data_IF_020273697991
#
_entry.id   IF_020273697991
#
_cell.length_a   1.000
_cell.length_b   1.000
_cell.length_c   1.000
_cell.angle_alpha   90.00
_cell.angle_beta   90.00
_cell.angle_gamma   90.00
#
_symmetry.space_group_name_H-M   'P 1'
#
loop_
_entity.id
_entity.type
_entity.pdbx_description
1 polymer ?
#
# COMPACT_ATOMS: atom_id res chain seq x y z
N UNK A 1 -15.76 -3.60 -1.48
CA UNK A 1 -14.49 -2.77 -1.66
C UNK A 1 -13.55 -3.65 -1.20
N UNK A 2 -11.98 -3.48 -1.70
CA UNK A 2 -11.06 -4.18 -1.11
C UNK A 2 -9.65 -3.22 -0.82
N UNK A 3 -9.00 -3.38 0.42
CA UNK A 3 -7.70 -2.70 0.23
C UNK A 3 -6.78 -3.96 0.23
N UNK A 4 -5.64 -3.33 -0.71
CA UNK A 4 -4.24 -4.42 -0.69
C UNK A 4 -3.11 -3.39 -0.68
N UNK A 5 -1.57 -3.58 -0.11
CA UNK A 5 -0.51 -3.71 -0.21
C UNK A 5 -0.40 -4.24 -0.81
N UNK A 6 0.95 -3.93 -2.04
CA UNK A 6 0.88 -4.58 -3.51
C UNK A 6 2.50 -5.05 -3.30
N UNK A 7 3.03 -4.84 -2.16
CA UNK A 7 4.75 -5.20 -1.45
C UNK A 7 5.47 -4.66 -2.73
N UNK A 8 6.01 -3.63 -2.34
CA UNK A 8 7.44 -2.88 -3.53
C UNK A 8 8.27 -3.71 -3.79
N UNK A 9 8.46 -4.83 -3.52
CA UNK A 9 9.30 -5.87 -3.60
C UNK A 9 10.47 -6.40 -3.21
N UNK A 10 10.71 -5.36 -2.44
CA UNK A 10 11.94 -5.62 -1.29
C UNK A 10 12.19 -5.13 -0.12
N UNK A 11 12.51 -5.70 1.08
CA UNK A 11 13.02 -4.91 2.58
C UNK A 11 14.31 -3.59 2.14
N UNK A 12 13.60 -2.81 2.50
CA UNK A 12 14.22 -0.99 1.85
C UNK A 12 15.12 -0.31 3.42
N UNK A 13 14.92 -1.24 4.69
CA UNK A 13 15.70 -1.40 6.09
C UNK A 13 16.97 -1.13 6.11
N UNK A 14 18.01 -2.04 5.19
CA UNK A 14 19.44 -2.27 4.93
C UNK A 14 19.67 -0.79 3.76
N UNK A 15 18.83 -0.07 2.99
CA UNK A 15 19.50 0.66 2.46
C UNK A 15 18.78 1.70 3.13
N UNK A 16 18.34 2.23 3.84
CA UNK A 16 17.88 3.31 4.86
C UNK A 16 18.67 3.50 5.76
N UNK A 17 19.24 2.64 6.12
CA UNK A 17 20.63 1.79 7.12
C UNK A 17 22.24 2.13 7.25
N UNK A 18 21.62 2.62 5.31
CA UNK A 18 23.24 2.57 5.19
C UNK A 18 24.18 3.68 5.48
N UNK A 19 25.49 3.73 5.89
CA UNK A 19 26.15 4.86 6.43
C UNK A 19 27.64 4.84 5.59
N UNK A 20 27.72 4.30 4.28
CA UNK A 20 29.06 4.44 3.55
C UNK A 20 28.71 4.41 2.16
N UNK A 21 28.84 4.92 0.94
CA UNK A 21 28.53 4.65 -0.59
C UNK A 21 28.75 3.61 -0.72
N UNK A 22 29.86 2.50 -0.68
CA UNK A 22 29.85 1.47 -1.11
C UNK A 22 28.82 0.37 -0.21
N UNK A 23 28.17 0.70 0.73
CA UNK A 23 27.64 0.06 1.84
C UNK A 23 25.75 -0.07 0.95
N UNK A 24 25.63 1.35 0.52
CA UNK A 24 24.28 1.85 0.18
C UNK A 24 24.39 1.16 -1.52
N UNK A 25 25.65 0.86 -2.33
CA UNK A 25 25.42 0.52 -3.20
C UNK A 25 25.22 -1.32 -3.36
N UNK A 26 25.51 -1.34 -2.19
CA UNK A 26 25.43 -2.95 -2.12
C UNK A 26 24.47 -3.21 -1.50
N UNK A 27 23.30 -2.13 -0.75
CA UNK A 27 21.99 -3.15 -0.23
C UNK A 27 21.01 -2.43 -1.09
N UNK A 28 21.09 -1.36 -2.15
CA UNK A 28 20.20 -1.14 -3.19
C UNK A 28 20.38 -2.00 -4.26
N UNK A 29 21.82 -2.85 -4.52
CA UNK A 29 21.67 -4.19 -5.29
C UNK A 29 21.19 -5.51 -5.16
N UNK A 30 21.17 -5.69 -3.42
CA UNK A 30 20.28 -6.71 -2.66
C UNK A 30 18.71 -6.42 -2.84
N UNK A 31 18.66 -5.27 -2.96
CA UNK A 31 16.95 -4.68 -2.86
C UNK A 31 16.74 -5.18 -4.01
N UNK A 32 17.13 -4.62 -5.11
CA UNK A 32 16.78 -4.24 -6.81
C UNK A 32 17.16 -5.93 -6.89
N UNK A 33 17.73 -6.62 -6.71
CA UNK A 33 17.51 -8.53 -7.16
C UNK A 33 16.53 -8.91 -6.42
N UNK A 34 16.03 -8.70 -5.08
CA UNK A 34 14.83 -9.25 -4.99
C UNK A 34 13.64 -8.61 -5.36
N UNK A 35 13.36 -7.27 -5.82
CA UNK A 35 12.45 -6.45 -6.69
C UNK A 35 12.41 -7.28 -8.06
N UNK A 36 13.66 -7.70 -8.96
CA UNK A 36 13.13 -8.78 -9.78
C UNK A 36 12.62 -10.33 -8.77
N UNK A 37 13.68 -10.57 -8.26
CA UNK A 37 13.34 -12.38 -7.96
C UNK A 37 11.49 -12.37 -7.38
N UNK A 38 11.09 -11.68 -7.13
CA UNK A 38 9.76 -11.47 -6.63
C UNK A 38 8.90 -11.13 -7.95
N UNK A 39 9.21 -10.73 -8.78
CA UNK A 39 7.86 -11.30 -10.71
C UNK A 39 7.26 -10.10 -10.37
N UNK A 40 6.66 -9.29 -9.99
CA UNK A 40 5.71 -8.22 -9.96
C UNK A 40 4.88 -8.63 -11.21
N UNK A 41 5.32 -8.96 -12.35
CA UNK A 41 4.18 -9.22 -13.34
C UNK A 41 3.45 -10.50 -13.48
N UNK A 42 3.73 -11.22 -12.49
CA UNK A 42 3.76 -12.47 -12.72
C UNK A 42 2.70 -12.63 -11.03
N UNK A 43 3.07 -11.78 -10.18
CA UNK A 43 2.01 -11.29 -9.02
C UNK A 43 0.79 -10.66 -9.36
N UNK A 44 1.18 -9.77 -10.13
CA UNK A 44 -0.01 -9.21 -10.93
C UNK A 44 -0.79 -9.59 -11.29
N UNK A 45 -1.03 -10.88 -12.08
CA UNK A 45 -1.80 -11.79 -12.73
C UNK A 45 -2.63 -12.19 -11.22
N UNK A 46 -2.03 -13.25 -10.21
CA UNK A 46 -2.80 -13.76 -9.54
C UNK A 46 -3.55 -12.22 -8.34
N UNK A 47 -2.92 -11.23 -8.66
CA UNK A 47 -3.84 -10.57 -7.99
C UNK A 47 -5.07 -9.65 -8.51
N UNK A 48 -4.77 -9.77 -10.19
CA UNK A 48 -5.64 -9.45 -10.71
C UNK A 48 -7.04 -10.63 -10.72
N UNK A 49 -6.70 -11.67 -10.47
CA UNK A 49 -7.72 -12.88 -10.04
C UNK A 49 -8.18 -12.35 -8.90
N UNK A 50 -7.72 -12.06 -7.68
CA UNK A 50 -7.78 -11.77 -6.67
C UNK A 50 -9.58 -10.78 -6.91
N UNK A 51 -9.04 -9.95 -7.30
CA UNK A 51 -9.49 -8.11 -7.76
C UNK A 51 -11.11 -8.86 -8.48
N UNK A 52 -10.67 -9.53 -9.29
CA UNK A 52 -11.83 -10.15 -10.74
C UNK A 52 -12.81 -11.02 -9.40
N UNK A 53 -12.44 -11.86 -8.85
CA UNK A 53 -13.12 -12.87 -7.95
C UNK A 53 -14.05 -12.23 -6.91
N UNK A 54 -13.21 -11.32 -6.60
CA UNK A 54 -13.62 -10.59 -5.25
C UNK A 54 -14.58 -9.88 -5.60
N UNK A 55 -14.62 -9.06 -7.10
CA UNK A 55 -15.47 -7.93 -7.43
C UNK A 55 -15.77 -6.95 -7.08
N UNK A 56 -14.76 -5.99 -6.49
CA UNK A 56 -14.80 -4.95 -5.42
C UNK A 56 -15.28 -3.75 -6.46
N UNK A 57 -16.50 -2.94 -6.27
CA UNK A 57 -16.99 -1.29 -6.49
C UNK A 57 -15.63 -0.74 -6.67
N UNK A 58 -14.79 -0.98 -5.67
CA UNK A 58 -13.41 -0.07 -5.16
C UNK A 58 -12.39 -0.62 -4.41
N UNK A 59 -11.22 -0.29 -4.74
CA UNK A 59 -10.33 -1.01 -4.05
C UNK A 59 -8.76 0.06 -4.32
N UNK A 60 -8.41 0.22 -2.72
CA UNK A 60 -6.94 0.85 -2.16
C UNK A 60 -6.43 0.20 -2.49
N UNK A 61 -5.27 0.43 -3.24
CA UNK A 61 -4.20 0.24 -3.11
C UNK A 61 -3.16 1.05 -2.47
N UNK A 62 -2.21 0.51 -1.52
CA UNK A 62 -0.72 0.76 -1.21
C UNK A 62 0.56 0.25 -1.68
N UNK A 63 1.42 0.75 -2.29
CA UNK A 63 2.94 0.43 -2.79
C UNK A 63 2.83 0.21 -4.14
N UNK A 64 1.86 0.49 -5.10
CA UNK A 64 1.83 0.97 -6.20
C UNK A 64 3.23 1.88 -7.00
N UNK A 65 4.35 0.87 -6.76
CA UNK A 65 5.52 1.81 -7.14
C UNK A 65 5.82 1.79 -8.54
N UNK A 66 6.30 3.10 -8.78
CA UNK A 66 7.01 3.00 -10.46
C UNK A 66 8.94 2.66 -9.59
N UNK A 67 9.27 1.59 -10.20
CA UNK A 67 11.19 0.88 -10.74
C UNK A 67 11.08 1.63 -11.82
N UNK A 68 12.55 2.58 -11.82
CA UNK A 68 12.95 3.17 -13.11
C UNK A 68 14.42 3.21 -13.18
N UNK A 69 14.91 2.54 -13.84
CA UNK A 69 16.76 2.68 -14.38
C UNK A 69 17.59 3.26 -14.90
N UNK A 70 18.86 3.77 -14.96
CA UNK A 70 19.56 4.41 -15.86
C UNK A 70 21.11 3.64 -16.03
N UNK A 71 21.60 3.65 -17.48
CA UNK A 71 22.65 3.13 -17.30
C UNK A 71 23.58 4.06 -18.57
N UNK A 72 24.90 4.28 -18.36
CA UNK A 72 25.12 3.72 -17.14
C UNK A 72 24.92 4.39 -15.45
N UNK A 73 25.38 4.90 -14.62
CA UNK A 73 24.55 5.79 -13.26
C UNK A 73 25.41 6.99 -13.88
N UNK A 74 24.62 8.38 -13.30
CA UNK A 74 25.33 9.45 -13.98
C UNK A 74 24.32 10.33 -13.76
N UNK A 75 24.72 11.63 -14.42
CA UNK A 75 23.75 13.33 -13.76
C UNK A 75 22.75 12.83 -14.86
N UNK A 76 20.95 13.42 -14.13
CA UNK A 76 20.28 13.49 -14.42
C UNK A 76 19.31 12.54 -13.65
N UNK A 77 18.40 12.26 -13.98
CA UNK A 77 17.23 10.91 -12.56
C UNK A 77 16.86 10.36 -13.91
N UNK A 78 16.64 9.21 -13.22
CA UNK A 78 16.47 7.39 -13.94
C UNK A 78 14.71 7.68 -14.57
N UNK A 79 14.82 7.18 -16.05
CA UNK A 79 13.12 7.30 -16.75
C UNK A 79 13.14 6.31 -17.42
N UNK A 80 13.81 5.15 -17.60
CA UNK A 80 14.02 3.95 -18.14
C UNK A 80 12.53 3.43 -17.15
N UNK A 81 11.59 3.28 -17.43
CA UNK A 81 10.46 2.26 -16.32
C UNK A 81 10.64 0.75 -16.70
N UNK A 82 11.42 0.59 -15.46
CA UNK A 82 11.32 -1.16 -15.26
C UNK A 82 9.93 -1.47 -14.63
N UNK A 83 9.43 -1.44 -13.56
CA UNK A 83 8.41 -1.80 -13.51
C UNK A 83 7.25 -0.54 -13.00
N UNK A 84 6.12 -0.45 -13.51
CA UNK A 84 5.14 0.50 -13.11
C UNK A 84 4.04 -0.74 -12.69
N UNK A 85 3.81 -0.88 -11.22
CA UNK A 85 2.94 -1.97 -10.66
C UNK A 85 1.45 -1.45 -10.96
N UNK A 86 1.00 -0.03 -10.99
CA UNK A 86 -0.21 -0.10 -11.44
C UNK A 86 -0.39 0.08 -12.53
N UNK A 87 0.34 0.45 -13.39
CA UNK A 87 0.14 0.05 -15.14
C UNK A 87 0.15 -1.39 -15.17
N UNK A 88 1.07 -1.94 -14.71
CA UNK A 88 0.98 -3.53 -15.43
C UNK A 88 -0.59 -4.49 -14.57
N UNK A 89 -0.47 -3.88 -13.24
CA UNK A 89 -2.02 -4.77 -12.83
C UNK A 89 -3.07 -3.93 -13.05
N UNK A 90 -3.48 -3.22 -13.79
CA UNK A 90 -4.55 -2.09 -14.67
C UNK A 90 -4.58 -3.13 -16.07
N UNK A 91 -3.62 -3.51 -16.80
CA UNK A 91 -3.43 -4.23 -18.03
C UNK A 91 -3.85 -5.52 -17.11
N UNK A 92 -3.41 -6.11 -16.33
CA UNK A 92 -3.77 -7.37 -16.04
C UNK A 92 -5.25 -7.92 -15.40
N UNK A 93 -5.77 -6.46 -15.04
CA UNK A 93 -7.53 -6.52 -14.79
C UNK A 93 -8.20 -6.76 -16.27
N UNK A 94 -7.58 -5.51 -17.05
CA UNK A 94 -8.10 -5.01 -18.60
C UNK A 94 -8.30 -6.55 -19.63
N UNK A 95 -7.51 -7.55 -19.11
CA UNK A 95 -7.34 -8.77 -20.04
C UNK A 95 -8.08 -9.73 -19.72
N UNK A 96 -8.79 -9.40 -18.03
CA UNK A 96 -10.06 -10.11 -17.55
C UNK A 96 -10.94 -9.67 -17.81
N UNK A 97 -11.16 -8.62 -18.63
CA UNK A 97 -12.91 -7.78 -18.83
C UNK A 97 -12.66 -7.21 -17.75
N UNK A 98 -12.01 -6.71 -16.80
CA UNK A 98 -12.09 -5.88 -15.73
C UNK A 98 -11.73 -4.70 -15.80
N UNK A 99 -12.68 -3.27 -15.57
CA UNK A 99 -12.40 -2.38 -16.22
C UNK A 99 -12.42 -1.56 -14.89
N UNK A 100 -11.25 -1.34 -14.37
CA UNK A 100 -11.11 -0.35 -13.45
C UNK A 100 -10.35 1.16 -13.79
N UNK A 101 -10.54 1.78 -13.07
CA UNK A 101 -10.51 4.03 -13.70
C UNK A 101 -9.48 4.36 -12.37
N UNK A 102 -8.32 5.09 -11.99
CA UNK A 102 -7.87 5.37 -11.53
C UNK A 102 -8.74 6.59 -10.85
N UNK A 103 -9.23 6.67 -9.64
CA UNK A 103 -9.86 7.81 -9.13
C UNK A 103 -8.62 8.77 -8.38
N UNK A 104 -7.58 8.50 -8.20
CA UNK A 104 -6.43 9.48 -7.62
C UNK A 104 -5.46 8.66 -7.24
N UNK A 105 -4.20 9.33 -6.97
CA UNK A 105 -3.48 8.66 -6.66
C UNK A 105 -2.50 9.93 -6.05
N UNK A 106 -1.41 9.55 -4.76
CA UNK A 106 -0.52 10.13 -4.10
C UNK A 106 0.66 9.77 -4.13
N UNK A 107 1.59 10.21 -4.53
CA UNK A 107 3.32 9.93 -4.64
C UNK A 107 3.29 10.02 -3.06
N UNK A 108 3.62 9.34 -2.60
CA UNK A 108 3.95 9.04 -0.90
C UNK A 108 5.85 8.08 -1.15
N UNK A 109 6.46 8.27 0.22
CA UNK A 109 7.67 7.35 0.20
C UNK A 109 8.27 8.57 -0.03
N UNK A 110 8.48 9.44 -1.09
CA UNK A 110 9.14 10.25 -1.57
C UNK A 110 9.74 10.07 -3.04
N UNK A 111 10.53 10.37 -3.65
CA UNK A 111 11.06 9.62 -5.12
C UNK A 111 12.77 9.84 -4.90
N UNK A 112 13.14 8.66 -4.72
CA UNK A 112 14.58 8.02 -3.82
C UNK A 112 15.31 7.60 -5.40
N UNK A 113 16.62 8.01 -5.54
CA UNK A 113 17.52 7.21 -6.71
C UNK A 113 18.74 7.08 -5.90
N UNK A 114 19.25 5.85 -6.27
CA UNK A 114 20.39 5.25 -5.77
C UNK A 114 21.11 4.43 -6.51
N UNK A 115 22.30 4.44 -6.62
CA UNK A 115 23.46 3.56 -7.41
C UNK A 115 23.31 1.99 -7.04
N UNK A 116 22.96 0.90 -7.81
CA UNK A 116 23.56 -0.66 -7.26
C UNK A 116 24.35 -1.16 -8.29
N UNK A 117 25.23 -1.73 -8.17
CA UNK A 117 25.98 -2.59 -8.97
C UNK A 117 25.78 -4.07 -9.99
N UNK A 118 26.55 -3.67 -11.06
CA UNK A 118 26.10 -4.85 -12.22
C UNK A 118 27.20 -5.03 -12.90
N UNK A 119 27.22 -6.53 -13.60
CA UNK A 119 28.66 -6.66 -14.53
C UNK A 119 29.29 -5.45 -15.40
N UNK A 120 28.30 -4.67 -16.28
CA UNK A 120 28.65 -3.88 -17.03
C UNK A 120 29.04 -2.03 -16.18
N UNK A 121 29.14 -2.42 -14.72
CA UNK A 121 29.74 -0.90 -14.04
C UNK A 121 27.93 -0.42 -13.25
N UNK A 122 27.99 0.72 -12.80
CA UNK A 122 27.09 1.10 -12.00
C UNK A 122 25.63 1.27 -12.69
N UNK A 123 24.46 1.52 -12.34
CA UNK A 123 23.18 1.22 -12.86
C UNK A 123 22.56 2.28 -11.89
N UNK A 124 21.95 3.35 -12.20
CA UNK A 124 20.97 4.21 -11.11
C UNK A 124 19.78 3.30 -10.98
N UNK A 125 18.98 3.16 -9.92
CA UNK A 125 17.71 2.67 -9.47
C UNK A 125 16.92 4.01 -8.67
N UNK A 126 15.53 3.82 -9.45
CA UNK A 126 14.65 5.23 -8.72
C UNK A 126 13.63 4.68 -8.67
N UNK A 127 12.95 4.91 -7.11
CA UNK A 127 11.56 4.19 -6.66
C UNK A 127 10.75 5.56 -6.45
N UNK A 128 9.32 5.29 -6.89
CA UNK A 128 8.74 6.46 -7.01
C UNK A 128 7.48 5.43 -6.08
N UNK A 129 7.10 5.31 -4.39
CA UNK A 129 5.97 4.75 -3.99
C UNK A 129 4.72 5.77 -4.45
N UNK A 130 3.50 5.08 -4.63
CA UNK A 130 2.38 5.67 -4.59
C UNK A 130 0.82 4.97 -3.74
N UNK A 131 0.34 5.55 -3.09
CA UNK A 131 -1.29 5.28 -2.59
C UNK A 131 -1.90 5.25 -4.11
N UNK A 132 -2.91 4.68 -4.24
CA UNK A 132 -3.85 4.54 -5.17
C UNK A 132 -5.08 4.19 -5.10
N UNK A 133 -6.47 4.73 -5.37
CA UNK A 133 -7.73 4.66 -5.45
C UNK A 133 -8.21 4.17 -6.61
N UNK A 134 -8.68 2.85 -6.68
CA UNK A 134 -9.16 2.63 -7.90
C UNK A 134 -10.68 2.67 -7.70
N UNK A 135 -11.52 2.57 -8.84
CA UNK A 135 -13.02 2.26 -9.16
C UNK A 135 -13.49 1.41 -10.15
N UNK A 136 -14.09 0.82 -10.23
CA UNK A 136 -15.13 -0.53 -10.96
C UNK A 136 -15.32 1.08 -12.22
N UNK A 137 -15.29 0.87 -13.61
CA UNK A 137 -15.43 1.30 -14.43
C UNK A 137 -17.06 2.07 -14.13
N UNK A 138 -18.09 0.83 -14.10
CA UNK A 138 -19.43 1.70 -14.06
C UNK A 138 -19.58 2.17 -12.43
N UNK A 139 -18.73 2.48 -12.11
CA UNK A 139 -19.43 3.10 -10.53
C UNK A 139 -18.87 4.88 -10.81
N UNK A 140 -20.43 5.05 -10.40
CA UNK A 140 -19.98 6.70 -10.26
C UNK A 140 -19.24 7.14 -8.94
N UNK A 141 -18.27 8.04 -9.46
CA UNK A 141 -17.27 8.61 -8.14
C UNK A 141 -16.76 10.08 -8.68
N UNK A 142 -17.33 10.84 -7.91
CA UNK A 142 -16.88 12.22 -7.99
C UNK A 142 -16.28 12.90 -6.42
N UNK A 143 -15.82 14.47 -6.24
CA UNK A 143 -14.79 15.12 -5.59
C UNK A 143 -13.78 14.43 -5.04
N UNK A 144 -12.80 13.54 -6.26
CA UNK A 144 -11.48 12.82 -6.22
C UNK A 144 -10.76 14.52 -5.04
N UNK A 145 -10.22 13.51 -4.55
CA UNK A 145 -9.05 14.47 -3.32
C UNK A 145 -7.86 13.93 -2.71
N UNK A 146 -6.39 14.19 -3.11
CA UNK A 146 -5.27 13.86 -2.29
C UNK A 146 -4.66 14.67 -1.68
N UNK A 147 -4.18 14.20 -0.71
CA UNK A 147 -2.92 14.87 0.03
C UNK A 147 -1.85 14.10 0.83
N UNK A 148 -1.13 15.24 1.62
CA UNK A 148 0.16 14.08 2.04
C UNK A 148 -0.22 14.82 3.84
N UNK A 149 0.38 13.90 4.50
CA UNK A 149 0.23 14.19 5.67
C UNK A 149 1.34 15.18 5.91
N UNK A 150 1.35 16.38 6.70
CA UNK A 150 2.42 16.65 7.42
C UNK A 150 3.56 16.34 8.59
N UNK A 151 2.53 14.93 9.30
CA UNK A 151 3.57 14.50 9.57
C UNK A 151 4.78 13.50 8.84
N UNK A 152 6.04 13.68 8.46
CA UNK A 152 6.84 12.28 7.70
C UNK A 152 7.91 11.88 8.82
N UNK A 153 8.49 10.79 8.36
CA UNK A 153 9.61 10.08 9.13
C UNK A 153 10.64 10.82 8.80
N UNK A 154 11.37 11.46 9.46
CA UNK A 154 12.75 11.93 9.28
C UNK A 154 14.06 10.73 8.91
N UNK A 155 14.99 10.52 7.97
CA UNK A 155 15.96 9.30 8.11
C UNK A 155 17.19 10.24 7.85
N UNK A 156 17.62 10.21 9.50
CA UNK A 156 18.70 11.19 9.77
C UNK A 156 20.12 10.24 9.21
N UNK A 157 20.85 10.23 8.35
CA UNK A 157 21.98 9.24 8.00
C UNK A 157 23.07 9.90 7.12
N UNK A 158 24.15 10.15 7.32
CA UNK A 158 25.23 10.92 6.87
C UNK A 158 25.21 10.73 5.16
N UNK A 159 25.04 9.75 4.67
CA UNK A 159 24.96 9.77 3.32
C UNK A 159 23.08 10.95 3.02
N UNK A 160 22.23 10.14 3.52
CA UNK A 160 20.56 10.32 3.58
C UNK A 160 20.49 11.81 3.71
N UNK A 161 21.54 12.35 4.38
CA UNK A 161 20.94 14.14 5.04
C UNK A 161 20.71 13.77 6.07
N UNK A 162 21.72 15.03 7.16
CA UNK A 162 21.45 14.91 8.82
C UNK A 162 21.86 16.34 8.82
N UNK A 163 21.43 17.41 9.78
CA UNK A 163 21.75 18.50 10.19
C UNK A 163 23.50 18.64 10.07
N UNK A 164 23.86 19.59 9.45
CA UNK A 164 22.87 20.54 8.99
C UNK A 164 22.22 20.27 7.59
N UNK A 165 22.82 19.04 6.91
CA UNK A 165 21.18 19.01 6.08
C UNK A 165 19.86 18.44 6.22
N UNK A 166 18.85 18.96 5.26
CA UNK A 166 17.83 18.64 5.51
C UNK A 166 17.67 16.86 5.28
N UNK A 167 16.98 16.23 6.15
CA UNK A 167 16.91 14.97 6.41
C UNK A 167 16.10 14.19 5.14
N UNK A 168 16.32 12.99 5.18
CA UNK A 168 15.85 12.71 4.06
C UNK A 168 14.10 12.42 4.54
N UNK A 169 12.91 12.45 4.13
CA UNK A 169 11.64 12.47 4.25
C UNK A 169 10.82 11.59 3.80
N UNK A 170 10.68 10.49 4.63
CA UNK A 170 10.04 9.42 4.01
C UNK A 170 8.29 9.78 4.15
N UNK A 171 7.51 10.51 3.16
CA UNK A 171 6.22 11.21 3.62
C UNK A 171 5.16 9.86 3.16
N UNK A 172 3.84 10.12 4.15
CA UNK A 172 2.65 9.19 3.65
C UNK A 172 1.61 10.19 2.91
N UNK A 173 0.34 9.63 2.59
CA UNK A 173 -0.85 10.45 1.98
C UNK A 173 -1.99 9.55 1.77
N UNK A 174 -2.82 10.11 1.52
CA UNK A 174 -4.42 9.56 1.49
C UNK A 174 -4.65 10.00 -0.11
N UNK A 175 -5.52 9.28 -0.83
CA UNK A 175 -6.66 9.80 -1.83
C UNK A 175 -8.37 9.46 -1.24
N UNK A 176 -8.96 10.32 -1.16
CA UNK A 176 -10.16 10.25 -0.83
C UNK A 176 -11.43 10.63 -2.35
N UNK A 177 -12.11 10.17 -2.21
CA UNK A 177 -13.34 10.30 -3.28
C UNK A 177 -14.54 10.18 -2.60
N UNK A 178 -15.88 10.51 -3.41
CA UNK A 178 -17.27 10.50 -2.64
C UNK A 178 -17.83 9.03 -3.81
N UNK A 179 -18.26 7.92 -3.43
CA UNK A 179 -18.92 7.13 -4.06
C UNK A 179 -19.82 6.71 -4.26
N UNK A 180 -21.34 7.11 -5.40
CA UNK A 180 -22.29 6.91 -5.33
C UNK A 180 -22.77 5.59 -5.93
N UNK A 181 -23.66 4.51 -4.95
CA UNK A 181 -23.93 3.13 -5.12
C UNK A 181 -25.62 3.06 -4.85
N UNK A 182 -26.17 2.83 -5.97
CA UNK A 182 -27.66 2.79 -5.36
C UNK A 182 -28.34 4.53 -5.37
N UNK A 183 -27.86 5.34 -5.61
CA UNK A 183 -28.51 7.11 -5.56
C UNK A 183 -27.50 7.36 -3.54
N UNK A 184 -26.92 6.72 -2.81
CA UNK A 184 -26.52 6.55 -2.11
C UNK A 184 -25.23 7.07 -2.26
N UNK A 185 -24.58 7.86 -1.17
CA UNK A 185 -23.44 8.53 -1.57
C UNK A 185 -22.51 8.12 -0.20
N UNK A 186 -21.19 7.64 -0.46
CA UNK A 186 -20.31 7.58 1.05
C UNK A 186 -18.79 8.51 0.44
N UNK A 187 -18.17 8.82 1.61
CA UNK A 187 -16.91 9.45 1.42
C UNK A 187 -16.09 7.93 1.45
N UNK A 188 -15.07 7.65 0.81
CA UNK A 188 -14.01 6.39 0.72
C UNK A 188 -12.70 7.08 0.58
N UNK A 189 -11.88 6.94 2.04
CA UNK A 189 -10.57 7.34 1.64
C UNK A 189 -9.50 5.39 1.76
N UNK A 190 -8.30 5.94 0.86
CA UNK A 190 -7.30 4.48 0.93
C UNK A 190 -6.11 5.63 1.63
N UNK A 191 -5.15 5.35 2.59
CA UNK A 191 -4.14 5.35 2.80
C UNK A 191 -3.31 4.09 3.19
N UNK A 192 -1.78 4.88 3.28
CA UNK A 192 -0.77 3.92 4.29
C UNK A 192 -0.21 4.39 5.18
N UNK A 193 -0.10 4.00 6.39
CA UNK A 193 0.35 4.99 7.22
C UNK A 193 1.99 4.34 7.94
N UNK A 194 2.27 5.35 8.58
CA UNK A 194 4.11 4.91 8.63
C UNK A 194 4.39 4.30 9.59
N UNK A 195 5.15 3.18 9.18
CA UNK A 195 5.17 1.75 10.07
C UNK A 195 6.54 1.77 11.08
N UNK A 196 7.72 2.66 11.06
CA UNK A 196 8.60 3.13 11.57
C UNK A 196 8.56 3.85 12.73
N UNK A 197 8.03 4.76 13.02
CA UNK A 197 7.43 5.29 13.95
C UNK A 197 5.90 5.52 14.68
N UNK A 198 5.53 5.28 15.53
CA UNK A 198 4.15 4.95 15.94
C UNK A 198 4.14 6.68 16.87
N UNK A 199 5.05 7.60 16.93
CA UNK A 199 4.87 9.15 17.30
C UNK A 199 4.29 9.46 15.91
N UNK A 200 4.92 9.53 14.45
CA UNK A 200 4.51 9.43 13.21
C UNK A 200 3.21 9.20 12.82
N UNK A 201 2.66 7.62 13.32
CA UNK A 201 1.83 7.57 12.49
C UNK A 201 0.56 7.75 13.24
N UNK A 202 1.00 7.83 14.75
CA UNK A 202 -0.07 7.95 15.34
C UNK A 202 -0.61 9.64 15.13
N UNK A 203 -0.10 10.70 14.60
CA UNK A 203 -0.08 12.06 14.33
C UNK A 203 -1.14 12.22 12.87
N UNK A 204 -0.26 10.54 11.96
CA UNK A 204 -1.31 10.84 10.68
C UNK A 204 -2.34 10.41 10.87
N UNK A 205 -2.69 9.50 11.61
CA UNK A 205 -4.39 8.82 11.90
C UNK A 205 -5.26 10.11 12.69
N UNK A 206 -4.63 11.00 13.67
CA UNK A 206 -4.99 12.26 13.74
C UNK A 206 -5.51 13.57 12.46
N UNK A 207 -4.58 13.45 11.68
CA UNK A 207 -4.33 13.53 10.61
C UNK A 207 -5.59 13.62 8.99
N UNK A 208 -5.74 12.32 9.64
CA UNK A 208 -6.89 12.03 8.84
C UNK A 208 -8.54 12.16 9.22
N UNK A 209 -8.37 11.77 10.76
CA UNK A 209 -9.49 12.35 11.63
C UNK A 209 -9.56 13.60 11.08
N UNK A 210 -8.91 14.58 11.00
CA UNK A 210 -9.56 16.33 11.24
C UNK A 210 -9.56 16.56 9.63
N UNK A 211 -8.53 15.72 8.71
CA UNK A 211 -8.90 16.33 7.31
C UNK A 211 -10.20 15.28 6.45
N UNK A 212 -9.42 14.13 5.84
CA UNK A 212 -10.25 13.88 4.58
C UNK A 212 -11.72 12.68 5.28
N UNK A 213 -11.36 12.55 6.65
CA UNK A 213 -12.59 11.73 7.58
C UNK A 213 -13.41 12.70 7.95
N UNK A 214 -12.96 13.52 8.61
CA UNK A 214 -14.24 15.14 8.43
C UNK A 214 -14.83 15.41 8.24
N UNK A 215 -16.08 14.10 7.53
CA UNK A 215 -17.15 14.98 6.73
C UNK A 215 -18.60 14.43 7.27
N UNK A 216 -19.86 15.11 6.83
CA UNK A 216 -20.91 14.39 7.19
C UNK A 216 -21.71 13.45 6.71
N UNK A 217 -20.83 12.74 5.45
CA UNK A 217 -21.22 11.80 4.76
C UNK A 217 -20.83 10.76 5.53
N UNK A 218 -21.52 9.02 5.21
CA UNK A 218 -21.20 8.00 5.43
C UNK A 218 -19.65 7.73 4.90
N UNK A 219 -19.18 6.91 5.75
CA UNK A 219 -17.41 7.13 5.52
C UNK A 219 -16.67 5.77 5.55
N UNK A 220 -16.57 5.53 4.60
CA UNK A 220 -15.20 3.95 4.79
C UNK A 220 -13.82 4.40 4.36
N UNK A 221 -12.83 4.28 5.65
CA UNK A 221 -11.30 3.94 5.22
C UNK A 221 -10.83 2.51 4.99
N UNK A 222 -10.08 2.56 3.62
CA UNK A 222 -9.56 1.10 3.70
C UNK A 222 -8.07 1.95 3.95
N UNK A 223 -7.08 0.72 3.68
CA UNK A 223 -5.87 0.80 4.40
C UNK A 223 -4.83 -0.10 4.74
N UNK A 224 -3.53 -0.56 4.44
CA UNK A 224 -2.36 -0.52 5.77
C UNK A 224 -2.34 0.34 6.18
N UNK A 225 -3.04 0.61 8.02
CA UNK A 225 -2.50 1.23 8.88
C UNK A 225 -1.33 1.21 9.65
N UNK A 226 -1.06 -0.10 9.55
CA UNK A 226 0.52 -0.60 10.24
C UNK A 226 0.23 -0.47 11.89
N UNK A 227 -0.96 -1.03 11.80
CA UNK A 227 -1.78 -0.68 13.45
C UNK A 227 -2.91 -1.95 13.41
N UNK A 228 -2.30 -2.72 15.02
CA UNK A 228 -2.60 -4.07 15.23
C UNK A 228 -3.94 -3.57 15.41
N UNK A 229 -4.71 -4.60 14.64
CA UNK A 229 -6.40 -4.64 15.15
C UNK A 229 -6.71 -5.11 16.74
N UNK A 230 -5.85 -5.88 17.24
CA UNK A 230 -5.71 -6.18 18.58
C UNK A 230 -5.34 -5.29 19.58
N UNK A 231 -4.77 -4.20 18.89
CA UNK A 231 -4.69 -2.71 19.67
C UNK A 231 -2.94 -2.72 20.23
N UNK A 232 -2.27 -3.77 20.15
CA UNK A 232 -1.09 -3.80 20.26
C UNK A 232 -0.03 -2.83 18.95
N UNK A 233 0.99 -2.63 19.78
CA UNK A 233 1.97 -2.33 18.64
C UNK A 233 1.50 -0.76 19.08
N UNK A 234 0.85 0.12 18.33
CA UNK A 234 0.51 1.68 17.68
C UNK A 234 -0.93 1.83 18.21
N UNK A 235 -1.42 2.96 18.23
CA UNK A 235 -2.58 3.48 19.06
C UNK A 235 -3.42 4.08 17.69
N UNK A 236 -2.94 3.81 16.54
CA UNK A 236 -3.75 4.82 15.43
C UNK A 236 -5.21 3.56 14.91
N UNK A 237 -5.29 2.49 14.98
CA UNK A 237 -6.59 1.74 14.88
C UNK A 237 -7.64 1.99 16.12
N UNK A 238 -6.67 1.99 17.34
CA UNK A 238 -7.70 2.18 18.42
C UNK A 238 -8.35 4.04 18.44
N UNK A 239 -7.64 4.60 17.69
CA UNK A 239 -8.31 6.25 17.63
C UNK A 239 -9.04 6.15 16.41
N UNK A 240 -9.11 5.34 15.75
CA UNK A 240 -9.87 5.66 14.36
C UNK A 240 -11.36 4.95 14.97
N UNK A 241 -11.33 3.79 15.88
CA UNK A 241 -12.64 3.16 16.78
C UNK A 241 -12.66 4.27 17.60
N UNK A 242 -12.42 4.97 18.15
CA UNK A 242 -12.48 5.85 19.66
C UNK A 242 -13.17 6.94 18.95
N UNK A 243 -13.03 7.13 17.41
CA UNK A 243 -13.66 8.41 16.83
C UNK A 243 -15.25 7.90 16.15
N UNK A 244 -15.63 6.74 16.19
CA UNK A 244 -17.31 6.10 15.67
C UNK A 244 -16.49 5.27 14.66
N UNK A 245 -15.58 4.66 13.99
CA UNK A 245 -15.47 3.76 13.01
C UNK A 245 -15.77 2.61 13.78
N UNK A 246 -16.62 1.73 13.32
CA UNK A 246 -16.44 0.24 13.10
C UNK A 246 -15.24 -0.59 11.91
N UNK A 247 -15.08 -1.39 12.68
CA UNK A 247 -13.95 -2.48 11.86
C UNK A 247 -14.84 -3.65 10.85
N UNK A 248 -15.37 -3.46 9.81
CA UNK A 248 -15.65 -4.51 8.65
C UNK A 248 -15.72 -6.10 9.31
N UNK A 249 -14.29 -6.28 9.67
CA UNK A 249 -13.78 -7.52 9.96
C UNK A 249 -14.36 -8.02 11.17
N UNK A 250 -14.29 -7.36 12.31
CA UNK A 250 -14.59 -7.36 13.54
C UNK A 250 -15.89 -7.63 13.76
N UNK A 251 -16.86 -6.67 12.66
CA UNK A 251 -18.30 -6.72 12.80
C UNK A 251 -18.94 -8.03 11.85
N UNK A 252 -17.88 -8.91 11.24
CA UNK A 252 -18.79 -10.15 10.69
C UNK A 252 -17.92 -10.93 11.28
N UNK A 253 -16.86 -10.86 12.01
CA UNK A 253 -15.63 -12.22 12.00
C UNK A 253 -15.23 -12.38 13.25
N UNK A 254 -16.43 -11.99 14.21
CA UNK A 254 -15.96 -11.95 15.71
C UNK A 254 -14.44 -13.12 16.33
N UNK A 255 -14.72 -13.94 15.53
CA UNK A 255 -13.42 -14.99 16.13
C UNK A 255 -12.32 -15.24 15.47
N UNK A 256 -12.37 -14.70 14.35
CA UNK A 256 -11.33 -14.83 13.28
C UNK A 256 -10.15 -13.47 13.32
N UNK A 257 -9.06 -13.89 13.56
CA UNK A 257 -8.23 -13.05 14.08
C UNK A 257 -8.10 -11.75 12.59
N UNK A 258 -7.90 -12.69 11.07
CA UNK A 258 -7.86 -12.10 9.93
C UNK A 258 -6.54 -11.27 9.85
N UNK A 259 -5.01 -12.35 9.70
CA UNK A 259 -3.98 -11.73 9.66
C UNK A 259 -3.79 -11.72 8.18
N UNK A 260 -3.04 -10.23 8.15
CA UNK A 260 -3.03 -9.79 6.74
C UNK A 260 -1.06 -9.48 6.53
N UNK A 261 -0.48 -9.15 7.28
CA UNK A 261 0.95 -9.76 7.75
C UNK A 261 2.18 -10.27 9.10
N UNK A 262 3.34 -10.96 8.12
CA UNK A 262 3.69 -10.68 6.81
C UNK A 262 4.55 -11.87 6.50
N UNK A 263 4.48 -11.89 5.14
CA UNK A 263 5.35 -12.99 4.23
C UNK A 263 6.24 -12.88 4.50
N UNK A 264 7.81 -13.92 3.97
CA UNK A 264 8.99 -13.51 3.78
C UNK A 264 9.30 -12.39 2.86
N UNK A 265 9.98 -11.92 3.14
CA UNK A 265 10.72 -10.75 1.56
C UNK A 265 10.96 -11.08 0.37
N UNK A 266 11.21 -12.61 0.63
CA UNK A 266 11.35 -13.37 -0.85
C UNK A 266 9.75 -13.86 -1.47
N UNK A 267 8.77 -13.73 -0.44
CA UNK A 267 7.72 -14.48 -1.07
C UNK A 267 7.33 -15.86 -1.06
N UNK A 268 8.30 -16.45 -0.72
CA UNK A 268 8.88 -18.15 -1.05
C UNK A 268 8.47 -18.85 -0.24
N UNK A 269 7.83 -18.73 1.58
CA UNK A 269 7.62 -19.17 2.08
C UNK A 269 6.76 -20.31 2.21
N UNK A 270 6.57 -21.43 2.48
CA UNK A 270 5.51 -22.66 2.32
C UNK A 270 4.60 -22.59 2.30
N UNK A 271 4.33 -22.29 3.50
CA UNK A 271 3.29 -21.56 3.93
C UNK A 271 3.03 -19.97 4.32
N UNK A 272 1.86 -19.77 4.67
CA UNK A 272 1.77 -17.92 4.98
C UNK A 272 2.11 -18.24 6.37
N UNK A 273 3.02 -16.40 6.54
CA UNK A 273 3.34 -16.61 7.51
C UNK A 273 2.96 -15.51 8.18
N UNK A 274 1.65 -14.94 8.09
CA UNK A 274 1.17 -14.07 8.51
C UNK A 274 0.58 -14.01 10.00
N UNK A 275 0.94 -13.39 10.92
CA UNK A 275 0.44 -13.22 12.48
C UNK A 275 0.40 -11.95 12.48
N UNK A 276 0.12 -10.93 12.25
CA UNK A 276 -0.62 -9.30 12.55
C UNK A 276 -1.72 -9.33 11.77
N UNK A 277 -2.44 -8.40 11.99
CA UNK A 277 -3.42 -7.77 11.10
C UNK A 277 -3.70 -6.18 11.42
N UNK A 278 -2.86 -5.51 10.11
CA UNK A 278 -2.78 -4.56 9.74
C UNK A 278 -3.54 -3.37 8.78
N UNK A 279 -4.01 -4.63 7.84
CA UNK A 279 -5.01 -3.60 6.74
C UNK A 279 -6.38 -4.10 7.23
N UNK A 280 -6.88 -2.88 7.03
CA UNK A 280 -8.48 -2.49 7.96
C UNK A 280 -9.23 -2.13 6.77
N UNK A 281 -10.56 -2.58 6.79
CA UNK A 281 -11.71 -1.83 6.08
C UNK A 281 -12.95 -1.11 7.07
N UNK A 282 -12.49 0.22 7.43
CA UNK A 282 -13.02 0.97 8.97
C UNK A 282 -14.35 1.60 8.01
N UNK A 283 -15.49 1.81 8.65
CA UNK A 283 -16.61 2.32 8.44
C UNK A 283 -17.15 3.41 9.45
N UNK A 284 -17.80 4.36 9.56
CA UNK A 284 -18.59 5.17 10.10
C UNK A 284 -20.21 5.62 9.50
N UNK A 285 -21.20 6.13 10.31
CA UNK A 285 -22.12 6.67 9.56
C UNK A 285 -23.21 5.33 9.50
N UNK A 286 -24.03 5.54 8.92
CA UNK A 286 -25.60 4.95 7.98
C UNK A 286 -24.55 3.68 7.31
N UNK A 287 -23.69 3.05 7.82
CA UNK A 287 -23.14 1.93 7.25
C UNK A 287 -23.17 0.66 7.79
N UNK A 288 -23.55 -0.79 6.84
CA UNK A 288 -23.06 -2.01 7.71
C UNK A 288 -22.32 -2.91 7.17
N UNK A 289 -21.56 -3.35 7.79
CA UNK A 289 -20.83 -4.45 7.06
C UNK A 289 -21.30 -5.68 6.82
N UNK A 290 -21.51 -6.46 5.72
CA UNK A 290 -22.31 -8.06 5.44
C UNK A 290 -21.40 -9.31 5.75
N UNK A 291 -20.32 -8.79 4.61
CA UNK A 291 -18.59 -10.03 5.10
C UNK A 291 -17.85 -9.01 4.93
N UNK A 292 -16.65 -9.90 5.08
CA UNK A 292 -15.68 -9.59 4.96
C UNK A 292 -14.74 -10.85 5.02
N UNK A 293 -13.64 -11.07 3.88
CA UNK A 293 -12.53 -12.00 3.95
C UNK A 293 -11.47 -11.33 3.57
N UNK A 294 -10.19 -12.11 3.91
CA UNK A 294 -9.20 -12.17 3.47
C UNK A 294 -8.39 -12.90 1.72
N UNK A 295 -7.90 -12.37 1.22
CA UNK A 295 -7.36 -12.59 -0.17
C UNK A 295 -6.18 -12.80 -0.27
N UNK A 296 -5.41 -13.32 -1.26
CA UNK A 296 -4.18 -14.04 -1.26
C UNK A 296 -3.11 -14.22 -0.29
N UNK A 297 -3.54 -15.07 0.59
CA UNK A 297 -3.00 -15.83 1.62
C UNK A 297 -3.32 -17.52 1.66
N UNK A 298 -3.91 -18.10 0.89
CA UNK A 298 -4.17 -19.58 0.40
C UNK A 298 -3.16 -20.24 -0.64
N UNK A 299 -2.94 -21.10 -0.28
CA UNK A 299 -1.83 -21.84 -1.58
C UNK A 299 -2.51 -22.08 -2.58
N UNK A 300 -3.37 -21.90 -3.11
CA UNK A 300 -4.28 -21.91 -4.23
C UNK A 300 -4.14 -20.27 -4.61
N UNK A 301 -3.76 -19.73 -4.44
CA UNK A 301 -3.66 -17.72 -4.50
C UNK A 301 -2.38 -17.42 -4.81
N UNK A 302 -1.06 -18.72 -4.62
CA UNK A 302 0.00 -18.37 -4.78
C UNK A 302 0.24 -18.19 -6.36
N UNK A 303 1.65 -17.59 -6.77
CA UNK A 303 1.52 -17.67 -8.57
C UNK A 303 2.03 -19.21 -9.08
N UNK A 304 2.10 -19.51 -9.95
CA UNK A 304 2.72 -20.45 -10.70
C UNK A 304 4.63 -21.04 -10.34
N UNK A 305 4.73 -19.80 -10.17
CA UNK A 305 6.18 -19.79 -9.57
C UNK A 305 6.24 -19.73 -8.19
N UNK A 306 5.26 -20.18 -7.66
CA UNK A 306 5.39 -20.32 -5.67
C UNK A 306 5.28 -19.25 -5.25
N UNK A 307 5.16 -17.81 -5.87
CA UNK A 307 5.24 -16.53 -4.88
C UNK A 307 4.22 -16.26 -4.35
N UNK A 308 3.71 -15.68 -3.13
CA UNK A 308 2.75 -15.07 -2.85
C UNK A 308 2.36 -14.17 -3.58
N UNK A 309 1.02 -13.80 -3.59
CA UNK A 309 1.01 -12.39 -4.63
C UNK A 309 1.32 -10.65 -4.01
N UNK A 310 1.31 -10.66 -2.64
CA UNK A 310 2.23 -9.63 -1.92
C UNK A 310 2.60 -10.43 -0.29
N UNK A 311 3.59 -9.70 0.16
CA UNK A 311 3.63 -10.05 1.60
C UNK A 311 2.75 -9.88 2.55
N UNK A 312 1.31 -9.05 2.27
CA UNK A 312 0.23 -8.54 2.89
C UNK A 312 -0.54 -9.67 2.12
N UNK A 313 -1.48 -9.70 2.70
CA UNK A 313 -2.98 -10.65 2.73
C UNK A 313 -3.72 -9.26 2.29
N UNK A 314 -5.01 -8.85 1.45
CA UNK A 314 -5.92 -7.97 1.34
C UNK A 314 -6.80 -8.11 2.17
N UNK A 315 -7.99 -7.11 2.36
CA UNK A 315 -9.20 -7.38 3.29
C UNK A 315 -9.88 -6.90 2.28
N UNK A 316 -11.27 -7.80 2.12
CA UNK A 316 -12.05 -7.47 1.01
C UNK A 316 -13.28 -7.68 1.97
N UNK A 317 -14.28 -6.46 2.06
CA UNK A 317 -15.42 -6.00 2.48
C UNK A 317 -16.59 -5.43 1.52
N UNK A 318 -18.19 -6.45 1.99
CA UNK A 318 -19.41 -5.41 1.10
C UNK A 318 -19.86 -5.35 2.36
N UNK A 319 -20.19 -4.20 2.10
CA UNK A 319 -20.66 -2.83 3.15
C UNK A 319 -22.06 -2.28 2.44
N UNK A 320 -23.20 -2.55 3.05
CA UNK A 320 -24.52 -2.01 2.72
C UNK A 320 -24.23 -0.84 3.03
N UNK A 321 -24.98 0.72 1.96
CA UNK A 321 -24.76 1.88 2.66
C UNK A 321 -26.73 1.70 2.79
N UNK A 322 -27.04 2.32 4.26
CA UNK A 322 -28.79 2.43 5.06
C UNK A 322 -29.72 3.90 4.57
#
# INVERSE_FOLDING_TARGET
MLTRNLYLGADLGPVLAATSPQGLVAAVTAAYANVQATDFPERARALADEIVHADPHLVGLQEAVLWRSQTPAGPGSATHVEYDFLQILLKALDARGRHYKVVGEVTVGSDFEAPRSTPDGLQDIRLTDRDVLLARADLSVANAQTGRFQAFLPICRPLLGCPPDPPLRVERGWVAADATVHGRTARVVTTHLEPASAAVQETQADELLTGPLNTTLPTVLLGDLNSDADGSGTRSYARLVAAGFKDAWTATRHHDLGLTCCQAPDLRNPFSTLTRRIDHVLFRGHITARSAHTVGDTQAERTPSGLWPSDHAGVKSVLKLA
#
